data_IF_151411435134
#
_entry.id   IF_151411435134
#
_cell.length_a   1.000
_cell.length_b   1.000
_cell.length_c   1.000
_cell.angle_alpha   90.00
_cell.angle_beta   90.00
_cell.angle_gamma   90.00
#
_symmetry.space_group_name_H-M   'P 1'
#
loop_
_entity.id
_entity.type
_entity.pdbx_description
1 polymer ?
#
# COMPACT_ATOMS: atom_id res chain seq x y z
N UNK A 1 11.55 -13.13 -8.33
CA UNK A 1 12.33 -11.38 -7.44
C UNK A 1 10.31 -10.79 -6.71
N UNK A 2 10.16 -10.72 -5.61
CA UNK A 2 9.45 -9.88 -5.19
C UNK A 2 9.59 -8.69 -5.21
N UNK A 3 8.44 -7.68 -5.24
CA UNK A 3 8.69 -6.42 -5.50
C UNK A 3 7.72 -5.38 -5.28
N UNK A 4 7.51 -4.73 -4.27
CA UNK A 4 6.68 -3.82 -3.22
C UNK A 4 7.31 -2.47 -2.83
N UNK A 5 6.36 -1.49 -2.41
CA UNK A 5 7.13 -0.09 -2.25
C UNK A 5 7.88 0.14 -0.73
N UNK A 6 7.74 -0.89 0.11
CA UNK A 6 8.50 -0.92 1.32
C UNK A 6 9.53 -1.84 1.16
N UNK A 7 9.77 -2.36 0.20
CA UNK A 7 11.25 -3.18 0.11
C UNK A 7 12.74 -2.11 -0.39
N UNK A 8 13.73 -2.17 0.37
CA UNK A 8 14.99 -1.49 0.26
C UNK A 8 15.12 -1.36 -1.48
N UNK A 9 15.65 -0.26 -1.78
CA UNK A 9 15.81 0.26 -3.21
C UNK A 9 16.47 -0.36 -4.01
N UNK A 10 17.82 -1.10 -3.30
CA UNK A 10 19.13 -1.75 -3.82
C UNK A 10 18.19 -2.97 -4.35
N UNK A 11 17.09 -4.03 -3.72
CA UNK A 11 16.54 -4.85 -4.19
C UNK A 11 15.80 -5.01 -5.09
N UNK A 12 14.87 -3.69 -5.54
CA UNK A 12 14.40 -3.49 -6.88
C UNK A 12 15.48 -3.63 -8.25
N UNK A 13 16.37 -2.93 -7.68
CA UNK A 13 17.43 -2.43 -9.26
C UNK A 13 17.53 -4.25 -10.03
N UNK A 14 17.70 -5.58 -9.10
CA UNK A 14 17.25 -6.75 -10.04
C UNK A 14 16.13 -7.05 -10.95
N UNK A 15 15.60 -6.35 -11.02
CA UNK A 15 14.08 -6.85 -11.70
C UNK A 15 14.20 -6.10 -13.03
N UNK A 16 15.30 -5.22 -13.08
CA UNK A 16 15.45 -4.61 -14.67
C UNK A 16 16.55 -5.38 -15.46
N UNK A 17 17.69 -6.22 -14.96
CA UNK A 17 18.12 -7.15 -15.54
C UNK A 17 17.27 -8.25 -16.14
N UNK A 18 17.68 -8.60 -17.59
CA UNK A 18 17.26 -9.16 -18.48
C UNK A 18 18.28 -10.91 -18.04
N UNK A 19 17.45 -12.20 -17.86
CA UNK A 19 18.07 -13.22 -17.31
C UNK A 19 19.03 -13.59 -18.66
N UNK A 20 19.57 -14.63 -18.35
CA UNK A 20 20.40 -15.44 -19.85
C UNK A 20 19.47 -16.42 -20.05
N UNK A 21 20.04 -16.58 -21.22
CA UNK A 21 19.19 -17.91 -22.07
C UNK A 21 18.61 -19.39 -21.35
N UNK A 22 17.58 -19.48 -21.28
CA UNK A 22 17.32 -20.65 -20.39
C UNK A 22 16.70 -20.37 -19.07
N UNK A 23 16.88 -19.15 -18.78
CA UNK A 23 16.38 -18.79 -17.18
C UNK A 23 15.12 -18.14 -17.04
N UNK A 24 14.19 -18.29 -16.38
CA UNK A 24 12.98 -17.50 -16.78
C UNK A 24 12.97 -16.30 -15.36
N UNK A 25 12.83 -14.90 -15.49
CA UNK A 25 12.43 -13.91 -14.45
C UNK A 25 10.89 -14.25 -14.39
N UNK A 26 10.99 -14.21 -13.21
CA UNK A 26 9.21 -14.04 -12.47
C UNK A 26 9.73 -13.47 -11.23
N UNK A 27 8.59 -12.04 -11.62
CA UNK A 27 8.22 -11.22 -10.84
C UNK A 27 6.75 -11.14 -10.18
N UNK A 28 6.69 -10.92 -8.82
CA UNK A 28 5.52 -10.99 -7.85
C UNK A 28 5.41 -9.69 -7.13
N UNK A 29 4.83 -8.89 -7.89
CA UNK A 29 4.77 -7.70 -7.35
C UNK A 29 3.10 -7.09 -7.27
N UNK A 30 2.88 -5.83 -6.25
CA UNK A 30 1.97 -5.51 -5.34
C UNK A 30 1.65 -4.27 -7.05
N UNK A 31 0.68 -3.80 -7.02
CA UNK A 31 -0.11 -2.33 -8.34
C UNK A 31 1.35 -1.33 -7.81
N UNK A 32 2.63 -1.61 -7.63
CA UNK A 32 3.82 -0.91 -8.42
C UNK A 32 4.10 -1.13 -9.55
N UNK A 33 4.03 -1.85 -10.03
CA UNK A 33 4.62 -2.44 -11.42
C UNK A 33 3.39 -2.17 -12.52
N UNK A 34 2.19 -1.56 -12.00
CA UNK A 34 0.78 -1.14 -12.81
C UNK A 34 1.11 0.25 -13.34
N UNK A 35 2.20 1.11 -12.27
CA UNK A 35 2.33 2.48 -13.11
C UNK A 35 3.60 3.00 -13.00
N UNK A 36 4.43 2.73 -11.82
CA UNK A 36 5.72 3.16 -11.10
C UNK A 36 7.05 2.57 -11.69
N UNK A 37 6.42 1.54 -11.63
CA UNK A 37 7.59 0.80 -12.53
C UNK A 37 7.56 -0.23 -14.45
N UNK A 38 8.38 0.22 -15.03
CA UNK A 38 8.54 -0.38 -16.02
C UNK A 38 9.37 -1.89 -16.27
N UNK A 39 9.25 -2.63 -16.48
CA UNK A 39 9.83 -4.18 -16.83
C UNK A 39 9.94 -4.43 -18.14
N UNK A 40 10.65 -4.36 -18.78
CA UNK A 40 10.15 -4.29 -20.56
C UNK A 40 10.22 -6.24 -20.80
N UNK A 41 10.73 -7.01 -20.49
CA UNK A 41 10.95 -8.25 -21.05
C UNK A 41 9.35 -9.21 -20.99
N UNK A 42 8.80 -8.14 -19.96
CA UNK A 42 7.52 -8.80 -19.78
C UNK A 42 6.31 -9.21 -20.36
N UNK A 43 5.86 -10.69 -20.61
CA UNK A 43 5.30 -11.09 -21.87
C UNK A 43 4.04 -11.57 -21.27
N UNK A 44 3.95 -12.12 -20.11
CA UNK A 44 3.34 -12.67 -19.37
C UNK A 44 2.49 -12.00 -18.20
N UNK A 45 1.64 -11.77 -17.85
CA UNK A 45 0.75 -11.07 -17.18
C UNK A 45 -0.37 -11.74 -16.05
N UNK A 46 0.64 -11.82 -14.59
CA UNK A 46 -1.25 -12.55 -14.15
C UNK A 46 -1.54 -11.94 -12.86
N UNK A 47 -2.74 -11.51 -13.48
CA UNK A 47 -3.39 -10.41 -12.52
C UNK A 47 -4.56 -11.02 -12.06
N UNK A 48 -4.42 -11.31 -10.79
CA UNK A 48 -4.75 -11.55 -9.23
C UNK A 48 -6.36 -10.71 -8.80
N UNK A 49 -6.27 -9.75 -9.73
CA UNK A 49 -7.83 -9.40 -9.47
C UNK A 49 -8.06 -8.53 -8.49
N UNK A 50 -7.18 -8.34 -7.53
CA UNK A 50 -7.05 -7.28 -6.20
C UNK A 50 -6.00 -6.39 -6.00
N UNK A 51 -6.32 -5.52 -5.38
CA UNK A 51 -5.60 -4.06 -4.67
C UNK A 51 -6.16 -3.69 -3.50
N UNK A 52 -5.16 -3.47 -2.74
CA UNK A 52 -5.51 -2.85 -1.18
C UNK A 52 -5.22 -1.54 -1.74
N UNK A 53 -6.36 -0.98 -0.61
CA UNK A 53 -7.29 0.04 -1.04
C UNK A 53 -7.70 0.61 0.35
N UNK A 54 -7.35 1.57 0.93
CA UNK A 54 -7.69 2.06 2.40
C UNK A 54 -9.07 3.10 2.13
N UNK A 55 -9.84 2.84 2.99
CA UNK A 55 -11.35 2.82 3.26
C UNK A 55 -11.66 3.84 4.73
N UNK A 56 -12.41 4.67 4.57
CA UNK A 56 -12.61 5.46 5.54
C UNK A 56 -14.51 5.47 5.95
N UNK A 57 -15.11 4.72 7.13
CA UNK A 57 -16.49 5.33 7.42
C UNK A 57 -16.37 6.31 8.46
N UNK A 58 -17.13 7.26 8.09
CA UNK A 58 -17.26 8.85 8.71
C UNK A 58 -18.39 8.66 9.42
N UNK A 59 -19.01 7.59 10.13
CA UNK A 59 -19.86 7.43 10.48
C UNK A 59 -19.87 6.60 12.10
N UNK A 60 -18.49 5.67 11.83
CA UNK A 60 -18.26 4.65 13.05
C UNK A 60 -16.95 5.48 13.25
N UNK A 61 -15.97 6.05 11.95
CA UNK A 61 -14.56 7.06 12.51
C UNK A 61 -13.85 5.70 12.53
N UNK A 62 -14.09 4.79 11.31
CA UNK A 62 -12.92 4.00 11.12
C UNK A 62 -12.08 3.93 10.00
N UNK A 63 -10.52 3.82 9.86
CA UNK A 63 -9.61 3.80 9.00
C UNK A 63 -9.56 2.27 8.45
N UNK A 64 -9.58 1.71 7.23
CA UNK A 64 -9.33 0.05 6.90
C UNK A 64 -8.91 0.22 5.73
N UNK A 65 -7.65 -1.01 5.83
CA UNK A 65 -6.74 -0.87 4.56
C UNK A 65 -7.41 -2.84 4.15
N UNK A 66 -7.41 -2.67 2.94
CA UNK A 66 -8.91 -4.17 2.70
C UNK A 66 -7.92 -4.25 1.17
N UNK A 67 -8.20 -6.11 0.81
CA UNK A 67 -7.95 -6.21 -0.54
C UNK A 67 -9.75 -6.16 -1.32
N UNK A 68 -9.36 -4.85 -1.89
CA UNK A 68 -10.61 -4.61 -3.10
C UNK A 68 -10.31 -5.04 -4.38
N UNK A 69 -11.53 -5.56 -5.13
CA UNK A 69 -11.40 -5.51 -6.49
C UNK A 69 -10.46 -4.65 -7.16
N UNK A 70 -10.50 -4.96 -8.58
CA UNK A 70 -9.02 -4.19 -9.39
C UNK A 70 -10.62 -3.54 -10.23
N UNK A 71 -9.84 -2.28 -10.35
CA UNK A 71 -11.41 -1.69 -11.71
C UNK A 71 -10.57 -2.25 -13.55
N UNK A 72 -11.73 -1.36 -13.89
CA UNK A 72 -11.67 -2.31 -14.97
C UNK A 72 -10.34 -1.45 -15.55
N UNK A 73 -10.17 -0.09 -15.53
CA UNK A 73 -8.59 0.84 -15.37
C UNK A 73 -8.00 0.03 -15.32
N UNK A 74 -7.67 -0.35 -14.19
CA UNK A 74 -6.51 -1.20 -13.67
C UNK A 74 -6.14 -2.66 -14.55
N UNK A 75 -7.50 -3.03 -14.27
CA UNK A 75 -6.91 -5.18 -15.22
C UNK A 75 -6.58 -4.27 -17.02
N UNK A 76 -7.25 -3.10 -17.53
CA UNK A 76 -6.38 -2.33 -18.87
C UNK A 76 -5.02 -2.33 -18.63
N UNK A 77 -4.59 -0.95 -17.55
CA UNK A 77 -3.26 -1.02 -17.69
C UNK A 77 -2.23 -2.15 -17.08
N UNK A 78 -2.45 -3.33 -16.12
CA UNK A 78 -1.90 -4.80 -16.06
C UNK A 78 -1.89 -5.27 -17.36
N UNK A 79 -3.05 -5.96 -17.96
CA UNK A 79 -2.87 -6.14 -19.61
C UNK A 79 -1.95 -5.43 -20.42
N UNK A 80 -1.59 -4.19 -20.40
CA UNK A 80 -0.64 -3.31 -21.05
C UNK A 80 0.69 -3.55 -20.69
N UNK A 81 0.88 -4.20 -19.89
CA UNK A 81 2.03 -4.36 -19.09
C UNK A 81 3.02 -5.55 -20.08
N UNK A 82 1.83 -6.89 -20.39
CA UNK A 82 2.51 -7.68 -21.16
C UNK A 82 2.90 -7.89 -22.98
N UNK A 83 2.44 -6.22 -23.38
CA UNK A 83 2.66 -6.18 -24.74
C UNK A 83 3.62 -5.19 -25.56
N UNK A 84 4.59 -4.87 -24.51
CA UNK A 84 5.94 -3.82 -24.87
C UNK A 84 6.64 -4.38 -25.74
N UNK A 85 6.98 -5.46 -25.61
CA UNK A 85 8.34 -6.03 -26.27
C UNK A 85 7.85 -7.33 -27.87
N UNK A 86 7.07 -8.03 -27.39
CA UNK A 86 5.90 -8.74 -28.51
C UNK A 86 4.68 -8.87 -28.17
N UNK A 87 3.87 -9.37 -28.75
CA UNK A 87 2.87 -10.12 -28.59
C UNK A 87 2.66 -11.02 -27.05
N UNK A 88 1.53 -10.84 -26.29
CA UNK A 88 1.82 -11.51 -24.76
C UNK A 88 0.58 -11.52 -24.31
N UNK A 89 0.26 -12.38 -23.08
CA UNK A 89 -0.79 -12.93 -22.89
C UNK A 89 -0.81 -12.37 -21.16
N UNK A 90 -2.35 -12.08 -20.74
CA UNK A 90 -2.98 -11.57 -19.67
C UNK A 90 -3.55 -12.54 -19.21
N UNK A 91 -3.16 -13.05 -17.76
CA UNK A 91 -4.53 -14.18 -17.23
C UNK A 91 -5.47 -13.59 -16.10
N UNK A 92 -6.48 -12.63 -16.08
CA UNK A 92 -7.31 -12.52 -14.73
C UNK A 92 -7.80 -13.37 -13.94
N UNK A 93 -7.38 -13.60 -12.88
CA UNK A 93 -7.95 -14.55 -12.02
C UNK A 93 -9.39 -14.24 -11.00
N UNK A 94 -10.36 -13.72 -12.14
CA UNK A 94 -12.10 -13.88 -12.44
C UNK A 94 -12.47 -13.84 -12.94
N UNK A 95 -13.66 -14.33 -12.87
CA UNK A 95 -14.81 -14.95 -13.74
C UNK A 95 -15.34 -13.55 -14.61
N UNK A 96 -16.22 -14.37 -15.68
CA UNK A 96 -17.02 -12.53 -16.34
C UNK A 96 -17.55 -12.50 -15.74
N UNK A 97 -18.93 -13.01 -14.94
CA UNK A 97 -19.61 -12.24 -14.04
C UNK A 97 -18.68 -11.07 -13.06
N UNK A 98 -17.88 -11.54 -12.64
CA UNK A 98 -17.13 -10.60 -12.09
C UNK A 98 -16.54 -9.54 -12.95
N UNK A 99 -16.35 -9.64 -14.21
CA UNK A 99 -14.98 -8.66 -15.04
C UNK A 99 -16.41 -7.70 -15.42
N UNK A 100 -17.60 -8.34 -15.35
CA UNK A 100 -18.95 -7.23 -15.83
C UNK A 100 -18.91 -6.13 -14.99
N UNK A 101 -18.45 -6.47 -13.07
CA UNK A 101 -19.18 -5.86 -12.22
C UNK A 101 -18.35 -4.89 -11.72
N UNK A 102 -17.02 -5.12 -12.65
CA UNK A 102 -15.98 -4.15 -12.08
C UNK A 102 -16.35 -2.75 -12.29
N UNK A 103 -16.16 -1.76 -11.70
CA UNK A 103 -16.00 -0.34 -10.97
C UNK A 103 -15.05 -0.04 -12.90
N UNK A 104 -15.59 0.88 -13.17
CA UNK A 104 -14.74 1.61 -14.50
C UNK A 104 -13.17 2.13 -14.36
N UNK A 105 -13.46 2.58 -12.55
CA UNK A 105 -12.13 3.71 -12.40
C UNK A 105 -12.14 2.80 -10.64
N UNK A 106 -11.21 3.51 -9.94
CA UNK A 106 -10.70 3.47 -8.68
C UNK A 106 -11.75 5.00 -8.14
N UNK A 107 -11.88 4.75 -6.57
CA UNK A 107 -12.61 5.95 -6.16
C UNK A 107 -11.06 6.75 -6.14
N UNK A 108 -11.19 8.04 -6.05
CA UNK A 108 -10.00 8.93 -5.82
C UNK A 108 -9.65 8.77 -4.23
N UNK A 109 -8.37 8.42 -4.42
CA UNK A 109 -7.64 8.55 -2.28
C UNK A 109 -8.76 9.63 -1.48
N UNK A 110 -8.31 10.57 -2.10
CA UNK A 110 -9.03 12.03 -1.08
C UNK A 110 -10.53 11.62 -1.24
N UNK A 111 -10.86 10.92 -0.99
CA UNK A 111 -12.60 10.66 -1.10
C UNK A 111 -12.56 9.49 -0.41
N UNK A 112 -11.72 8.83 -0.15
CA UNK A 112 -11.80 7.18 0.86
C UNK A 112 -10.68 6.98 1.44
N UNK A 113 -9.40 8.25 1.84
CA UNK A 113 -8.53 8.06 3.21
C UNK A 113 -9.42 9.00 3.60
N UNK A 114 -9.31 8.79 5.68
CA UNK A 114 -9.59 9.71 6.42
C UNK A 114 -8.39 11.19 6.21
N UNK A 115 -9.20 12.34 5.98
CA UNK A 115 -8.60 13.05 5.70
C UNK A 115 -7.74 14.04 6.98
N UNK A 116 -7.93 13.10 8.53
CA UNK A 116 -7.19 13.41 9.45
C UNK A 116 -6.46 13.65 9.10
N UNK A 117 -5.26 12.97 8.11
CA UNK A 117 -3.87 13.28 8.01
C UNK A 117 -3.85 14.07 7.80
N UNK A 118 -4.43 15.20 6.67
CA UNK A 118 -4.43 16.61 5.81
C UNK A 118 -4.39 17.81 6.96
N UNK A 119 -5.87 17.40 7.83
CA UNK A 119 -6.64 18.28 8.92
C UNK A 119 -6.14 17.55 9.85
N UNK A 120 -5.12 17.12 10.52
CA UNK A 120 -4.86 17.15 11.61
C UNK A 120 -2.89 17.29 11.38
N UNK A 121 -2.14 17.34 10.24
CA UNK A 121 -1.37 18.22 10.04
C UNK A 121 -1.91 19.72 9.99
N UNK A 122 -3.35 19.88 9.90
CA UNK A 122 -3.51 21.09 10.32
C UNK A 122 -4.13 21.21 12.14
N UNK A 123 -5.23 20.72 12.63
CA UNK A 123 -5.71 20.71 13.82
C UNK A 123 -4.62 20.30 14.45
N UNK A 124 -3.95 19.35 15.29
CA UNK A 124 -2.99 18.91 15.78
C UNK A 124 -1.58 19.22 16.07
N UNK A 125 -1.10 19.75 14.71
CA UNK A 125 0.17 20.50 14.48
C UNK A 125 -0.04 22.35 14.57
N UNK A 126 -1.65 22.05 14.44
CA UNK A 126 -2.35 23.77 14.96
C UNK A 126 -2.55 23.80 16.10
N UNK A 127 -2.56 25.10 16.93
CA UNK A 127 -3.38 25.72 17.61
C UNK A 127 -4.43 26.04 17.45
N UNK A 128 -5.46 26.59 18.63
CA UNK A 128 -6.98 27.16 18.84
C UNK A 128 -7.55 28.17 17.59
N UNK A 129 -6.36 28.69 16.93
CA UNK A 129 -6.11 29.35 15.90
C UNK A 129 -5.80 29.23 14.85
N UNK A 130 -5.54 27.54 14.58
CA UNK A 130 -5.41 27.03 13.34
C UNK A 130 -3.65 28.20 12.19
N UNK A 131 -2.98 27.98 13.76
CA UNK A 131 -1.65 28.33 13.62
C UNK A 131 -0.45 27.45 13.81
N UNK A 132 0.15 26.93 13.30
CA UNK A 132 1.37 25.76 13.79
C UNK A 132 2.05 25.68 14.62
N UNK A 133 1.57 25.30 16.05
CA UNK A 133 2.38 24.65 17.59
C UNK A 133 3.86 24.10 16.73
N UNK A 134 4.88 24.37 18.09
CA UNK A 134 5.89 23.73 17.57
C UNK A 134 5.87 22.15 17.41
N UNK A 135 5.01 21.76 18.00
CA UNK A 135 4.83 19.66 17.74
C UNK A 135 4.67 20.02 16.44
N UNK A 136 3.24 20.60 15.61
CA UNK A 136 2.83 20.62 14.50
C UNK A 136 4.23 20.51 13.59
N UNK A 137 5.27 21.60 13.70
CA UNK A 137 6.39 21.74 12.86
C UNK A 137 7.42 20.02 12.95
N UNK A 138 7.52 20.22 13.90
CA UNK A 138 8.03 18.52 13.90
C UNK A 138 7.10 17.22 13.19
N UNK A 139 5.87 17.39 13.83
CA UNK A 139 5.43 16.21 12.91
C UNK A 139 4.66 16.35 11.49
N UNK A 140 4.95 17.96 10.79
CA UNK A 140 5.10 17.66 9.37
C UNK A 140 6.17 17.13 8.85
N UNK A 141 7.61 16.99 9.54
CA UNK A 141 8.50 16.55 8.65
C UNK A 141 8.37 15.56 8.71
N UNK A 142 7.77 14.14 9.36
CA UNK A 142 7.56 13.10 9.27
C UNK A 142 6.45 12.42 8.22
N UNK A 143 7.17 11.24 7.18
CA UNK A 143 6.17 11.23 6.04
C UNK A 143 5.41 9.63 6.72
N UNK A 144 4.59 10.30 8.43
CA UNK A 144 3.85 9.11 8.77
C UNK A 144 2.48 10.01 9.43
N UNK A 145 1.81 8.80 9.81
CA UNK A 145 0.36 9.46 10.28
C UNK A 145 0.67 10.45 11.88
N UNK A 146 0.09 11.89 11.55
CA UNK A 146 0.51 12.24 13.37
C UNK A 146 0.68 11.84 14.43
N UNK A 147 -0.69 11.06 14.41
CA UNK A 147 -0.43 10.31 16.12
C UNK A 147 0.69 8.60 16.23
N UNK A 148 1.05 7.98 15.33
CA UNK A 148 2.17 7.68 14.65
C UNK A 148 3.49 8.34 14.84
N UNK A 149 3.50 9.22 14.24
CA UNK A 149 4.94 10.62 14.18
C UNK A 149 4.64 10.83 15.91
N UNK A 150 3.97 11.25 16.62
CA UNK A 150 3.66 12.06 17.92
C UNK A 150 4.04 10.76 19.02
N UNK A 151 4.01 9.34 18.72
CA UNK A 151 4.36 8.63 19.60
C UNK A 151 5.93 8.03 19.46
N UNK A 152 6.29 8.41 18.05
CA UNK A 152 7.66 7.97 17.35
C UNK A 152 8.85 9.09 18.19
N UNK A 153 8.10 10.20 18.06
CA UNK A 153 8.69 11.46 18.13
C UNK A 153 8.92 11.59 20.13
N UNK A 154 7.84 11.10 21.01
CA UNK A 154 7.62 10.70 22.39
C UNK A 154 9.03 9.25 22.75
N UNK A 155 9.05 8.81 22.10
CA UNK A 155 9.60 7.48 22.04
C UNK A 155 11.21 7.87 22.13
N UNK A 156 11.66 8.89 21.07
CA UNK A 156 13.05 9.44 21.28
C UNK A 156 13.55 10.19 22.31
N UNK A 157 12.38 11.44 22.33
CA UNK A 157 12.21 12.38 23.80
C UNK A 157 12.41 11.58 25.05
N UNK A 158 11.75 10.30 25.58
CA UNK A 158 12.10 9.37 26.27
C UNK A 158 12.55 8.32 26.56
N UNK A 159 13.46 8.31 25.64
CA UNK A 159 14.75 7.20 25.09
C UNK A 159 13.97 5.49 25.41
N UNK A 160 12.91 5.48 24.97
CA UNK A 160 12.29 4.41 24.90
C UNK A 160 12.00 4.00 23.35
N UNK A 161 12.78 4.61 22.75
CA UNK A 161 12.47 4.17 21.26
C UNK A 161 12.43 2.60 21.04
N UNK A 162 13.27 2.51 20.78
CA UNK A 162 13.03 0.53 20.37
C UNK A 162 11.54 -0.05 20.64
N UNK A 163 11.18 -0.13 21.88
CA UNK A 163 9.30 -0.54 21.72
C UNK A 163 8.35 -0.05 21.09
N UNK A 164 8.83 1.30 20.93
CA UNK A 164 7.44 2.14 20.67
C UNK A 164 7.54 2.38 19.04
N UNK A 165 9.15 1.94 18.80
CA UNK A 165 9.08 1.74 16.81
C UNK A 165 8.34 0.27 16.15
N UNK A 166 8.24 -0.69 17.63
CA UNK A 166 7.92 -1.98 17.40
C UNK A 166 6.43 -2.01 17.20
N UNK A 167 5.54 -0.84 18.44
CA UNK A 167 4.12 -0.95 18.58
C UNK A 167 3.87 0.54 17.45
N UNK A 168 4.54 0.98 16.89
CA UNK A 168 4.08 2.03 15.80
C UNK A 168 4.36 1.55 14.56
N UNK A 169 4.83 0.29 14.05
CA UNK A 169 4.57 -0.63 13.12
C UNK A 169 4.00 -1.49 12.84
N UNK A 170 3.60 -2.26 14.43
CA UNK A 170 2.02 -2.59 14.52
C UNK A 170 0.75 -2.16 13.81
N UNK A 171 0.81 -0.99 14.54
CA UNK A 171 -0.36 -0.31 14.41
C UNK A 171 -0.42 0.73 13.01
N UNK A 172 0.62 0.58 12.59
CA UNK A 172 0.91 1.17 11.11
C UNK A 172 0.05 0.27 10.09
N UNK A 173 0.45 -1.25 10.08
CA UNK A 173 0.49 -2.42 9.14
C UNK A 173 -0.85 -3.34 9.85
N UNK A 174 0.08 -3.91 10.83
CA UNK A 174 -1.22 -5.21 11.36
C UNK A 174 -0.18 -5.97 12.44
N UNK A 175 -0.65 -6.40 13.34
CA UNK A 175 -0.13 -7.36 15.08
C UNK A 175 0.29 -8.41 13.80
N UNK A 176 1.41 -9.17 14.73
CA UNK A 176 1.84 -10.51 14.25
C UNK A 176 1.13 -11.46 14.61
N UNK A 177 -0.09 -11.69 15.38
CA UNK A 177 -0.95 -13.11 15.55
C UNK A 177 -1.52 -12.94 14.51
N UNK A 178 -1.47 -14.56 14.58
CA UNK A 178 -2.52 -15.32 13.87
C UNK A 178 -3.31 -16.47 14.22
N UNK A 179 -4.35 -16.17 14.90
CA UNK A 179 -5.25 -17.39 14.89
C UNK A 179 -6.06 -18.06 13.71
N UNK A 180 -5.42 -19.57 13.98
CA UNK A 180 -5.55 -20.61 13.02
C UNK A 180 -7.10 -21.48 13.34
N UNK A 181 -8.09 -21.76 12.55
CA UNK A 181 -9.43 -22.41 12.55
C UNK A 181 -9.36 -23.59 13.76
N UNK A 182 -10.43 -23.21 14.99
CA UNK A 182 -10.18 -24.61 15.88
C UNK A 182 -9.10 -24.13 16.89
N UNK A 183 -8.28 -23.08 16.92
CA UNK A 183 -7.59 -22.68 18.32
C UNK A 183 -8.30 -21.46 19.09
N UNK A 184 -9.30 -21.18 18.95
CA UNK A 184 -9.69 -19.54 19.42
C UNK A 184 -9.77 -19.95 20.79
N UNK A 185 -9.58 -20.61 21.68
CA UNK A 185 -9.94 -20.89 23.10
C UNK A 185 -7.95 -20.63 23.45
N UNK A 186 -7.05 -21.13 23.29
CA UNK A 186 -5.36 -20.91 23.38
C UNK A 186 -4.95 -19.63 23.12
N UNK A 187 -5.42 -19.19 22.05
CA UNK A 187 -5.03 -17.46 21.70
C UNK A 187 -5.24 -16.68 22.78
#
# INVERSE_FOLDING_TARGET
>A
IPLHSLMPTVNQTQVFKRTPPGVRKIVIATNIAETSITIDDVVYVIDGGKIKETHFDTQNNISTMSAEWVSKANAKQRKGRAGRVQPGHCYHLYNGLRASLLDDYQLPEILRTPLEELCLQIKNALDKQEELTPLGVHLARLPVEPHIGKMILFGALFCCLDPVLTIAASLSFKDPFVIPLGKEKIA
#
